data_IF_868770255237
#
_entry.id   IF_868770255237
#
_cell.length_a   1.000
_cell.length_b   1.000
_cell.length_c   1.000
_cell.angle_alpha   90.00
_cell.angle_beta   90.00
_cell.angle_gamma   90.00
#
_symmetry.space_group_name_H-M   'P 1'
#
loop_
_entity.id
_entity.type
_entity.pdbx_description
1 polymer ?
#
# COMPACT_ATOMS: atom_id res chain seq x y z
N UNK A 1 17.78 6.09 6.22
CA UNK A 1 16.69 5.39 6.88
C UNK A 1 15.88 6.71 7.57
N UNK A 2 14.91 6.34 6.75
CA UNK A 2 13.18 7.44 7.28
C UNK A 2 13.35 7.07 9.01
N UNK A 3 12.72 7.91 9.29
CA UNK A 3 11.78 8.44 10.52
C UNK A 3 10.97 7.27 11.23
N UNK A 4 9.83 7.16 10.20
CA UNK A 4 9.50 5.99 10.61
C UNK A 4 10.03 4.91 10.70
N UNK A 5 10.86 4.81 9.42
CA UNK A 5 11.73 2.99 9.71
C UNK A 5 12.37 3.25 11.17
N UNK A 6 12.95 3.84 11.54
CA UNK A 6 13.74 3.98 13.01
C UNK A 6 12.97 3.88 13.74
N UNK A 7 11.63 4.31 13.43
CA UNK A 7 10.74 4.37 14.78
C UNK A 7 9.96 3.01 15.03
N UNK A 8 9.63 2.08 13.59
CA UNK A 8 9.26 0.63 13.36
C UNK A 8 10.37 -0.19 14.07
N UNK A 9 11.29 0.07 14.24
CA UNK A 9 12.90 -0.45 14.70
C UNK A 9 12.91 -0.64 16.18
N UNK A 10 12.80 0.55 16.61
CA UNK A 10 12.44 0.97 17.71
C UNK A 10 11.55 0.45 18.41
N UNK A 11 10.60 0.31 17.93
CA UNK A 11 9.35 -0.19 18.56
C UNK A 11 9.58 -1.92 18.82
N UNK A 12 9.44 -2.98 17.98
CA UNK A 12 10.41 -3.91 17.36
C UNK A 12 11.46 -4.47 18.33
N UNK A 13 12.37 -3.81 18.24
CA UNK A 13 13.57 -3.82 19.53
C UNK A 13 13.03 -4.12 21.23
N UNK A 14 12.07 -2.87 21.41
CA UNK A 14 11.29 -2.81 22.76
C UNK A 14 10.24 -3.97 23.52
N UNK A 15 9.92 -4.51 21.95
CA UNK A 15 8.68 -6.02 22.00
C UNK A 15 9.87 -7.38 22.44
N UNK A 16 10.97 -7.14 21.46
CA UNK A 16 12.40 -8.44 21.63
C UNK A 16 13.14 -8.64 22.84
N UNK A 17 12.82 -7.66 23.57
CA UNK A 17 13.33 -7.90 25.33
C UNK A 17 14.61 -8.49 25.08
N UNK A 18 15.85 -7.75 25.35
CA UNK A 18 17.37 -8.20 25.16
C UNK A 18 17.76 -7.53 23.59
N UNK A 19 17.24 -7.15 23.16
CA UNK A 19 17.71 -6.44 21.71
C UNK A 19 17.89 -5.03 21.68
N UNK A 20 19.09 -4.14 21.86
CA UNK A 20 19.12 -2.85 21.77
C UNK A 20 18.70 -2.71 20.12
N UNK A 21 17.72 -1.05 20.35
CA UNK A 21 17.59 -0.84 18.47
C UNK A 21 18.75 -0.59 18.10
N UNK A 22 20.15 -0.02 18.72
CA UNK A 22 21.12 0.07 17.63
C UNK A 22 21.87 -1.62 17.23
N UNK A 23 21.56 -2.18 18.05
CA UNK A 23 21.91 -3.77 17.33
C UNK A 23 20.68 -4.27 16.76
N UNK A 24 19.32 -4.35 16.67
CA UNK A 24 18.68 -4.54 15.88
C UNK A 24 18.99 -3.81 14.22
N UNK A 25 19.10 -2.43 14.62
CA UNK A 25 19.40 -1.65 13.04
C UNK A 25 21.03 -2.41 12.50
N UNK A 26 21.56 -2.53 12.77
CA UNK A 26 22.98 -3.69 12.82
C UNK A 26 22.71 -4.65 12.01
N UNK A 27 21.69 -5.40 12.16
CA UNK A 27 21.58 -6.83 12.01
C UNK A 27 20.57 -6.75 10.79
N UNK A 28 19.61 -6.02 11.14
CA UNK A 28 18.76 -5.78 9.63
C UNK A 28 19.51 -5.42 8.45
N UNK A 29 20.40 -3.80 8.55
CA UNK A 29 20.92 -3.47 8.09
C UNK A 29 22.33 -4.40 7.05
N UNK A 30 22.52 -5.78 7.57
CA UNK A 30 23.36 -6.91 7.19
C UNK A 30 22.34 -7.75 6.27
N UNK A 31 21.12 -7.71 6.31
CA UNK A 31 20.43 -8.92 5.96
C UNK A 31 19.56 -8.03 5.00
N UNK A 32 19.08 -6.99 4.87
CA UNK A 32 18.26 -6.24 3.95
C UNK A 32 19.08 -5.11 3.01
N UNK A 33 20.28 -4.81 3.02
CA UNK A 33 20.88 -3.37 2.88
C UNK A 33 20.62 -2.47 2.92
N UNK A 34 21.31 -1.51 3.11
CA UNK A 34 21.31 0.16 3.32
C UNK A 34 20.57 0.58 2.00
N UNK A 35 20.02 1.93 2.23
CA UNK A 35 19.02 1.95 3.14
C UNK A 35 18.25 1.31 3.65
N UNK A 36 17.80 0.80 5.30
CA UNK A 36 16.67 0.21 5.92
C UNK A 36 14.76 1.57 5.63
N UNK A 37 14.72 0.59 4.59
CA UNK A 37 13.02 1.66 4.60
C UNK A 37 12.13 1.11 4.84
N UNK A 38 10.90 1.61 5.27
CA UNK A 38 9.68 0.61 5.28
C UNK A 38 9.34 -0.35 4.82
N UNK A 39 9.65 -0.41 3.64
CA UNK A 39 9.20 -1.40 2.25
C UNK A 39 9.78 -2.79 2.82
N UNK A 40 11.69 -2.27 3.29
CA UNK A 40 12.48 -3.47 3.02
C UNK A 40 11.45 -4.01 4.90
N UNK A 41 11.77 -3.03 5.68
CA UNK A 41 10.80 -3.75 7.16
C UNK A 41 9.46 -4.04 6.81
N UNK A 42 8.35 -4.16 5.91
CA UNK A 42 7.73 -4.59 6.07
C UNK A 42 7.59 -6.16 4.89
N UNK A 43 8.90 -6.66 4.32
CA UNK A 43 8.58 -8.13 4.08
C UNK A 43 9.80 -8.75 5.29
N UNK A 44 9.79 -8.24 6.04
CA UNK A 44 10.97 -9.03 7.33
C UNK A 44 9.55 -10.37 7.87
N UNK A 45 10.33 -11.88 7.67
CA UNK A 45 9.29 -12.47 8.21
C UNK A 45 9.61 -12.95 9.57
N UNK A 46 9.39 -13.84 10.01
CA UNK A 46 9.62 -14.31 11.55
C UNK A 46 10.76 -15.33 11.64
N UNK A 47 10.86 -15.62 10.41
CA UNK A 47 12.38 -17.03 10.40
C UNK A 47 12.96 -15.27 10.25
N UNK A 48 13.08 -14.72 9.32
CA UNK A 48 14.38 -13.83 8.99
C UNK A 48 14.56 -13.14 10.34
N UNK A 49 13.60 -12.71 11.30
CA UNK A 49 14.15 -11.93 12.82
C UNK A 49 14.79 -13.18 13.18
N UNK A 50 14.11 -14.38 13.11
CA UNK A 50 15.03 -15.83 14.29
C UNK A 50 16.21 -15.94 13.55
N UNK A 51 16.98 -15.75 12.08
CA UNK A 51 18.27 -15.52 11.53
C UNK A 51 18.68 -14.41 12.07
N UNK A 52 18.52 -13.65 12.32
CA UNK A 52 19.16 -12.05 12.10
C UNK A 52 19.36 -11.85 13.68
N UNK A 53 18.53 -12.63 14.71
CA UNK A 53 18.77 -12.48 16.44
C UNK A 53 19.95 -13.42 16.59
N UNK A 54 20.15 -14.91 15.54
CA UNK A 54 20.41 -15.95 16.35
C UNK A 54 22.25 -15.36 15.64
N UNK A 55 22.61 -14.39 15.08
CA UNK A 55 23.65 -14.55 14.51
C UNK A 55 24.39 -15.16 13.71
N UNK A 56 25.98 -15.29 13.36
CA UNK A 56 26.87 -16.15 12.56
C UNK A 56 26.97 -17.55 13.50
N UNK A 57 26.64 -17.81 14.58
CA UNK A 57 26.49 -18.59 15.39
C UNK A 57 25.20 -19.73 15.38
N UNK A 58 25.30 -19.99 13.86
CA UNK A 58 23.76 -20.80 14.17
C UNK A 58 24.48 -22.65 13.96
N UNK A 59 24.66 -22.83 15.64
CA UNK A 59 24.73 -24.19 15.85
C UNK A 59 23.02 -24.89 16.03
N UNK A 60 22.81 -25.82 15.53
CA UNK A 60 21.51 -26.11 15.59
C UNK A 60 20.49 -26.48 17.14
N UNK A 61 20.85 -25.90 17.79
CA UNK A 61 20.31 -25.32 19.28
C UNK A 61 20.70 -24.03 20.00
N UNK A 62 21.06 -23.04 19.00
CA UNK A 62 20.50 -21.98 19.87
C UNK A 62 18.85 -21.07 20.00
N UNK A 63 18.72 -21.32 20.84
CA UNK A 63 17.55 -20.90 21.88
C UNK A 63 17.52 -19.41 22.04
N UNK A 64 17.47 -18.56 20.80
CA UNK A 64 17.35 -17.26 20.58
C UNK A 64 15.78 -17.35 21.72
N UNK A 65 16.32 -16.76 23.23
CA UNK A 65 14.96 -17.16 24.20
C UNK A 65 13.72 -15.91 24.11
N UNK A 66 13.93 -15.53 22.88
CA UNK A 66 12.34 -14.86 22.39
C UNK A 66 11.29 -15.40 21.94
N UNK A 67 10.49 -15.91 23.14
CA UNK A 67 8.74 -16.63 22.84
C UNK A 67 8.65 -16.31 21.29
N UNK A 68 8.01 -17.17 20.28
CA UNK A 68 7.29 -17.07 19.52
C UNK A 68 6.10 -15.70 18.94
N UNK A 69 5.52 -15.65 20.30
CA UNK A 69 4.78 -14.65 19.79
C UNK A 69 4.84 -13.24 20.21
N UNK A 70 6.30 -13.03 20.70
CA UNK A 70 7.27 -11.92 20.69
C UNK A 70 8.10 -11.69 19.61
N UNK A 71 8.12 -12.35 18.80
CA UNK A 71 8.81 -12.54 17.27
C UNK A 71 7.67 -12.24 16.62
N UNK A 72 6.70 -12.89 16.62
CA UNK A 72 5.44 -12.24 15.61
C UNK A 72 5.36 -11.04 16.04
N UNK A 73 5.17 -10.23 17.30
CA UNK A 73 4.70 -8.83 17.38
C UNK A 73 5.63 -8.06 16.64
N UNK A 74 6.78 -8.58 17.29
CA UNK A 74 8.02 -7.52 16.82
C UNK A 74 8.23 -7.35 14.92
N UNK A 75 7.61 -8.65 14.57
CA UNK A 75 7.71 -8.71 12.81
C UNK A 75 6.14 -7.75 12.64
N UNK A 76 5.24 -7.55 12.85
CA UNK A 76 4.20 -7.00 13.05
C UNK A 76 4.40 -5.07 13.05
N UNK A 77 5.36 -5.05 14.33
CA UNK A 77 5.61 -3.68 14.47
C UNK A 77 6.74 -3.23 13.16
N UNK A 78 7.23 -3.58 12.56
CA UNK A 78 8.15 -3.95 11.01
C UNK A 78 7.89 -3.74 9.94
N UNK A 79 6.32 -4.01 10.44
CA UNK A 79 5.43 -4.05 8.77
C UNK A 79 4.71 -3.03 9.27
N UNK A 80 4.46 -2.05 10.66
CA UNK A 80 3.97 -0.69 10.86
C UNK A 80 2.54 -0.79 11.55
N UNK A 81 1.86 -2.43 11.96
CA UNK A 81 1.03 -2.58 12.43
C UNK A 81 1.01 -1.93 14.08
N UNK A 82 0.47 -0.64 14.33
CA UNK A 82 0.20 -0.43 15.76
C UNK A 82 1.12 0.73 15.73
N UNK A 83 1.62 1.07 15.10
CA UNK A 83 2.97 1.83 15.03
C UNK A 83 2.33 3.46 15.38
N UNK A 84 1.96 3.60 16.65
CA UNK A 84 1.30 5.47 16.52
C UNK A 84 2.37 6.48 16.06
N UNK A 85 2.24 7.56 15.07
CA UNK A 85 3.51 8.10 14.95
C UNK A 85 3.79 7.88 13.28
N UNK A 86 3.88 6.74 12.78
CA UNK A 86 3.66 7.11 11.22
C UNK A 86 3.22 7.55 10.62
N UNK A 87 3.64 8.18 9.42
CA UNK A 87 3.21 9.10 8.59
C UNK A 87 2.09 8.63 8.16
N UNK A 88 1.85 7.79 8.11
CA UNK A 88 0.17 7.27 7.37
C UNK A 88 -0.56 7.05 7.87
N UNK A 89 -1.88 8.06 7.85
CA UNK A 89 -2.82 7.77 8.77
C UNK A 89 -3.53 6.20 9.34
N UNK A 90 -4.12 6.13 10.40
CA UNK A 90 -4.92 4.63 10.42
C UNK A 90 -6.08 4.52 9.09
N UNK A 91 -6.45 3.21 9.71
CA UNK A 91 -6.91 2.50 8.49
C UNK A 91 -8.67 2.90 9.09
N UNK A 92 -9.43 3.38 8.03
CA UNK A 92 -10.81 3.77 8.68
C UNK A 92 -11.41 2.07 8.64
N UNK A 93 -12.46 2.44 9.65
CA UNK A 93 -13.49 0.55 9.57
C UNK A 93 -14.44 0.50 8.67
N UNK A 94 -14.62 -0.45 8.04
CA UNK A 94 -14.87 -0.87 6.54
C UNK A 94 -15.07 -2.44 6.39
N UNK A 95 -16.52 -2.65 6.59
CA UNK A 95 -17.35 -3.94 6.13
C UNK A 95 -17.77 -4.19 4.74
N UNK A 96 -17.73 -5.34 3.68
CA UNK A 96 -17.86 -5.37 2.46
C UNK A 96 -19.75 -4.80 2.44
N UNK A 97 -19.85 -4.28 1.76
CA UNK A 97 -20.92 -3.22 1.06
C UNK A 97 -21.54 -1.83 1.84
N UNK A 98 -20.61 -1.66 2.70
CA UNK A 98 -20.07 -0.26 3.00
C UNK A 98 -20.17 0.78 2.17
N UNK A 99 -20.50 2.17 2.18
CA UNK A 99 -20.29 2.74 0.82
C UNK A 99 -20.99 2.14 -0.04
N UNK A 100 -22.47 2.07 -0.40
CA UNK A 100 -22.75 1.48 -1.85
C UNK A 100 -22.65 3.10 -2.72
N UNK A 101 -22.10 2.34 -3.97
CA UNK A 101 -21.98 3.22 -5.50
C UNK A 101 -20.68 4.15 -4.87
N UNK A 102 -19.70 3.62 -4.24
CA UNK A 102 -18.04 4.07 -4.22
C UNK A 102 -17.19 2.67 -5.03
N UNK A 103 -16.46 3.32 -5.47
CA UNK A 103 -15.23 2.72 -6.20
C UNK A 103 -14.07 2.44 -4.98
N UNK A 104 -13.18 1.56 -5.72
CA UNK A 104 -11.81 1.26 -4.72
C UNK A 104 -10.50 2.44 -5.52
N UNK A 105 -9.68 2.64 -4.69
CA UNK A 105 -9.15 3.75 -5.68
C UNK A 105 -7.60 3.39 -5.22
N UNK A 106 -6.60 3.11 -5.85
CA UNK A 106 -5.29 3.04 -5.32
C UNK A 106 -4.17 3.95 -5.63
N UNK A 107 -3.49 4.62 -4.57
CA UNK A 107 -2.38 5.45 -4.94
C UNK A 107 -1.45 4.95 -4.47
N UNK A 108 -0.14 5.43 -5.36
CA UNK A 108 1.28 4.79 -5.54
C UNK A 108 2.08 6.18 -4.84
N UNK A 109 2.42 5.30 -3.58
CA UNK A 109 3.16 6.51 -2.75
C UNK A 109 4.66 5.70 -2.03
N UNK A 110 5.66 6.51 -1.91
CA UNK A 110 6.41 6.26 -0.86
C UNK A 110 6.67 6.97 0.22
N UNK A 111 6.15 8.09 0.13
CA UNK A 111 6.16 8.96 1.59
C UNK A 111 4.81 8.84 2.06
N UNK A 112 4.29 9.13 3.28
CA UNK A 112 3.17 9.02 4.22
C UNK A 112 2.10 8.91 3.66
N UNK A 113 1.53 9.79 3.37
CA UNK A 113 -0.15 9.53 2.74
C UNK A 113 -0.03 10.18 1.38
N UNK A 114 1.49 10.78 0.60
CA UNK A 114 1.33 11.59 -0.39
C UNK A 114 1.26 10.62 -1.71
N UNK A 115 1.04 10.93 -2.88
CA UNK A 115 1.21 10.62 -4.14
C UNK A 115 2.22 11.00 -5.03
N UNK A 116 3.36 9.99 -4.85
CA UNK A 116 4.79 10.78 -4.93
C UNK A 116 5.24 9.39 -5.54
N UNK A 117 4.81 8.16 -6.42
CA UNK A 117 4.67 6.95 -6.83
C UNK A 117 5.34 6.11 -7.89
N UNK A 118 6.22 6.05 -8.53
CA UNK A 118 6.34 5.41 -9.58
C UNK A 118 5.59 3.77 -10.06
N UNK A 119 4.73 3.79 -10.46
CA UNK A 119 3.99 2.38 -10.32
C UNK A 119 5.06 1.20 -10.48
N UNK A 120 6.11 1.17 -10.79
CA UNK A 120 7.14 0.02 -11.17
C UNK A 120 7.92 0.35 -9.94
N UNK A 121 7.88 0.69 -9.20
CA UNK A 121 9.08 1.35 -8.24
C UNK A 121 8.34 1.77 -6.86
N UNK A 122 7.13 2.15 -6.39
CA UNK A 122 6.54 2.65 -5.26
C UNK A 122 6.75 1.57 -4.00
N UNK A 123 6.83 2.36 -3.25
CA UNK A 123 6.99 1.58 -1.60
C UNK A 123 5.46 0.80 -1.41
N UNK A 124 4.69 1.49 -1.66
CA UNK A 124 3.36 0.83 -1.60
C UNK A 124 2.46 1.23 -2.60
N UNK A 125 1.09 0.71 -2.38
CA UNK A 125 -0.64 1.03 -2.60
C UNK A 125 -1.23 1.71 -1.57
N UNK A 126 -1.25 3.05 -1.19
CA UNK A 126 -2.99 3.31 -0.26
C UNK A 126 -3.97 2.78 -1.17
N UNK A 127 -5.06 1.95 -1.00
CA UNK A 127 -6.15 1.69 -1.09
C UNK A 127 -7.52 2.54 -0.22
N UNK A 128 -7.99 3.35 -1.28
CA UNK A 128 -8.84 4.08 -0.62
C UNK A 128 -10.28 3.28 -1.07
N UNK A 129 -11.29 3.56 -0.23
CA UNK A 129 -13.03 3.70 -0.63
C UNK A 129 -13.34 5.05 -1.06
N UNK A 130 -13.82 5.16 -2.11
CA UNK A 130 -14.14 6.58 -2.65
C UNK A 130 -15.98 6.50 -3.26
N UNK A 131 -16.75 7.41 -2.17
CA UNK A 131 -17.75 7.95 -2.53
C UNK A 131 -17.98 9.44 -2.80
N UNK A 132 -19.16 9.87 -3.59
CA UNK A 132 -18.81 11.36 -3.66
C UNK A 132 -19.22 11.94 -2.62
N UNK A 133 -19.47 11.50 -1.28
CA UNK A 133 -19.53 12.28 0.34
C UNK A 133 -18.87 11.99 0.93
N UNK A 134 -18.06 10.67 0.82
CA UNK A 134 -16.99 9.61 1.79
C UNK A 134 -16.20 9.22 1.31
N UNK A 135 -15.14 9.12 1.63
CA UNK A 135 -13.53 8.87 1.87
C UNK A 135 -12.74 7.97 3.21
N UNK A 136 -12.89 6.93 2.78
CA UNK A 136 -11.75 6.07 3.76
C UNK A 136 -10.35 5.33 3.55
N UNK A 137 -9.55 5.60 3.87
CA UNK A 137 -8.49 4.26 3.67
C UNK A 137 -8.68 2.86 4.43
N UNK A 138 -8.85 2.13 3.20
CA UNK A 138 -8.65 0.57 3.72
C UNK A 138 -7.78 -0.18 4.14
N UNK A 139 -6.73 0.50 3.43
CA UNK A 139 -5.64 -0.69 2.89
C UNK A 139 -4.19 0.12 2.87
N UNK A 140 -3.17 -0.61 3.38
CA UNK A 140 -2.08 -0.22 2.63
C UNK A 140 -1.09 -1.60 1.83
N UNK A 141 -0.23 -1.51 0.89
CA UNK A 141 -0.69 -2.55 0.35
C UNK A 141 1.21 -2.69 0.32
N UNK A 142 1.85 -2.94 0.12
CA UNK A 142 3.53 -3.04 0.18
C UNK A 142 4.20 -3.75 -0.55
N UNK A 143 4.43 -3.51 -1.83
CA UNK A 143 5.53 -3.97 -2.99
C UNK A 143 6.22 -4.64 -2.99
N UNK A 144 7.02 -4.86 -1.42
CA UNK A 144 8.32 -5.69 -1.61
C UNK A 144 8.12 -6.89 -2.13
N UNK A 145 7.19 -8.04 -2.17
CA UNK A 145 6.68 -9.70 -2.48
C UNK A 145 6.47 -9.18 -3.50
N UNK A 146 6.28 -8.49 -4.53
CA UNK A 146 6.28 -8.40 -6.02
C UNK A 146 7.56 -7.72 -6.83
N UNK A 147 8.55 -7.19 -6.08
CA UNK A 147 9.87 -6.77 -6.65
C UNK A 147 10.67 -8.54 -6.50
N UNK A 148 10.25 -9.53 -6.09
CA UNK A 148 11.02 -10.75 -6.04
C UNK A 148 10.40 -11.93 -7.07
N UNK A 149 9.25 -11.13 -7.55
CA UNK A 149 8.66 -12.20 -9.02
C UNK A 149 9.49 -12.12 -10.50
N UNK A 150 9.72 -12.67 -11.14
CA UNK A 150 9.93 -12.69 -11.99
C UNK A 150 9.25 -11.52 -13.17
N UNK A 151 7.79 -11.63 -13.16
CA UNK A 151 7.27 -10.55 -13.77
C UNK A 151 6.51 -9.81 -12.49
N UNK A 152 7.64 -8.36 -11.95
CA UNK A 152 7.06 -7.59 -11.18
C UNK A 152 5.82 -6.44 -11.63
N UNK A 153 6.00 -6.19 -12.59
CA UNK A 153 4.70 -5.60 -13.23
C UNK A 153 3.57 -6.66 -13.17
N UNK A 154 3.03 -7.39 -13.52
CA UNK A 154 2.09 -8.60 -13.57
C UNK A 154 2.11 -8.73 -11.61
N UNK A 155 2.66 -8.72 -10.95
CA UNK A 155 2.83 -9.26 -9.65
C UNK A 155 2.05 -7.69 -8.71
N UNK A 156 2.75 -6.62 -9.23
CA UNK A 156 2.30 -5.24 -8.80
C UNK A 156 0.83 -4.92 -9.55
N UNK A 157 0.65 -5.30 -10.15
CA UNK A 157 -1.35 -5.31 -11.05
C UNK A 157 -1.82 -5.84 -10.11
N UNK A 158 -1.80 -7.40 -9.64
CA UNK A 158 -2.30 -7.74 -9.05
C UNK A 158 -2.92 -7.52 -7.42
N UNK A 159 -1.53 -6.80 -6.39
CA UNK A 159 -2.21 -5.98 -5.43
C UNK A 159 -3.19 -5.17 -5.77
N UNK A 160 -3.56 -4.48 -7.05
CA UNK A 160 -4.61 -3.75 -7.13
C UNK A 160 -5.46 -4.08 -8.18
N UNK A 161 -5.59 -5.15 -8.10
CA UNK A 161 -6.72 -5.95 -9.29
C UNK A 161 -8.52 -5.74 -8.40
N UNK A 162 -8.46 -5.28 -7.25
CA UNK A 162 -9.79 -5.00 -7.15
C UNK A 162 -10.39 -3.29 -7.01
N UNK A 163 -8.74 -2.43 -7.57
CA UNK A 163 -9.41 -1.83 -7.65
C UNK A 163 -9.77 -0.95 -8.78
N UNK A 164 -10.62 0.20 -9.30
CA UNK A 164 -10.55 0.87 -10.47
C UNK A 164 -10.19 1.60 -11.23
N UNK A 165 -9.42 2.76 -10.21
CA UNK A 165 -8.92 3.66 -10.30
C UNK A 165 -7.47 3.29 -9.87
N UNK A 166 -6.08 3.51 -10.61
CA UNK A 166 -4.99 3.79 -9.85
C UNK A 166 -4.02 5.12 -10.48
N UNK A 167 -3.55 5.68 -9.08
CA UNK A 167 -3.33 7.32 -9.17
C UNK A 167 -1.94 6.79 -9.45
N UNK A 168 -0.88 7.85 -10.30
CA UNK A 168 0.60 6.88 -10.20
C UNK A 168 0.99 8.52 -10.64
N UNK A 169 2.36 8.81 -10.57
CA UNK A 169 3.11 9.64 -10.71
C UNK A 169 3.88 9.67 -11.79
N UNK A 170 4.17 8.28 -12.35
CA UNK A 170 4.48 7.66 -13.43
C UNK A 170 4.28 6.35 -13.86
N UNK A 171 4.03 5.84 -15.32
CA UNK A 171 3.77 4.49 -14.94
C UNK A 171 4.41 4.26 -16.79
N UNK A 172 5.51 3.06 -16.55
CA UNK A 172 6.06 2.89 -18.27
C UNK A 172 5.16 1.89 -19.07
N UNK A 173 5.08 1.66 -20.54
CA UNK A 173 3.85 1.33 -21.26
C UNK A 173 3.22 -0.28 -20.87
N UNK A 174 4.69 -1.15 -20.59
CA UNK A 174 4.63 -2.60 -20.37
C UNK A 174 3.76 -3.25 -18.95
N UNK A 175 4.03 -1.93 -17.89
CA UNK A 175 3.76 -1.86 -16.50
C UNK A 175 2.01 -1.29 -16.75
N UNK A 176 1.34 -0.26 -17.60
CA UNK A 176 0.43 0.50 -17.91
C UNK A 176 -0.55 -0.69 -18.63
N UNK A 177 0.24 -1.69 -19.98
CA UNK A 177 -0.88 -2.60 -20.27
C UNK A 177 -1.31 -4.10 -19.47
N UNK A 178 -0.43 -4.37 -18.33
CA UNK A 178 -0.69 -5.14 -17.29
C UNK A 178 -1.58 -4.22 -16.30
N UNK A 179 -1.66 -3.39 -15.93
CA UNK A 179 -2.55 -2.65 -15.01
C UNK A 179 -3.97 -2.82 -15.93
N UNK A 180 -4.21 -1.98 -17.22
CA UNK A 180 -5.12 -2.12 -17.66
C UNK A 180 -5.74 -3.60 -17.77
N UNK A 181 -5.05 -4.64 -18.34
CA UNK A 181 -5.62 -6.06 -18.12
C UNK A 181 -6.34 -6.51 -16.93
N UNK A 182 -5.86 -6.15 -15.96
CA UNK A 182 -6.11 -6.19 -14.88
C UNK A 182 -7.80 -5.36 -14.35
N UNK A 183 -8.25 -4.71 -15.34
CA UNK A 183 -9.48 -4.33 -15.11
C UNK A 183 -9.45 -2.62 -14.49
N UNK A 184 -8.20 -2.19 -13.99
CA UNK A 184 -7.85 -1.14 -13.42
C UNK A 184 -7.57 0.15 -14.65
N UNK A 185 -7.62 1.47 -14.15
CA UNK A 185 -7.27 2.28 -15.07
C UNK A 185 -6.34 3.13 -14.42
N UNK A 186 -5.10 3.49 -14.84
CA UNK A 186 -3.97 4.09 -14.72
C UNK A 186 -4.10 5.44 -15.08
N UNK A 187 -3.84 6.32 -13.57
CA UNK A 187 -3.96 7.85 -14.07
C UNK A 187 -2.33 8.49 -13.55
N UNK A 188 -2.06 9.81 -14.20
CA UNK A 188 -0.60 9.96 -14.02
C UNK A 188 -1.51 11.64 -13.28
N UNK A 189 -0.26 11.60 -12.18
CA UNK A 189 -0.51 12.95 -11.28
C UNK A 189 1.01 13.36 -11.77
N UNK A 190 1.88 13.91 -12.22
CA UNK A 190 3.14 14.55 -12.99
C UNK A 190 3.35 15.38 -11.68
N UNK A 191 2.90 15.71 -10.78
CA UNK A 191 3.37 16.81 -9.54
C UNK A 191 3.01 15.57 -8.27
N UNK A 192 4.17 15.67 -7.10
CA UNK A 192 3.57 14.89 -6.32
C UNK A 192 2.61 16.02 -5.29
N UNK A 193 1.67 15.13 -4.95
CA UNK A 193 0.55 15.60 -4.23
C UNK A 193 0.08 15.35 -3.07
N UNK A 194 -0.91 15.42 -2.05
CA UNK A 194 -1.47 15.04 -1.14
C UNK A 194 -2.56 13.37 -1.45
N UNK A 195 -2.44 12.34 -1.14
CA UNK A 195 -3.50 11.59 -1.96
C UNK A 195 -4.89 11.80 -1.62
N UNK A 196 -5.48 12.28 -0.28
CA UNK A 196 -6.80 13.21 -0.13
C UNK A 196 -7.41 14.36 -0.40
N UNK A 197 -6.46 15.07 -0.95
CA UNK A 197 -6.68 16.00 -2.21
C UNK A 197 -7.06 15.85 -3.18
N UNK A 198 -6.53 14.86 -3.93
CA UNK A 198 -6.59 14.51 -4.89
C UNK A 198 -7.66 13.26 -5.47
N UNK A 199 -8.19 12.61 -4.19
CA UNK A 199 -9.22 12.15 -3.77
C UNK A 199 -10.64 12.79 -4.12
N UNK A 200 -10.42 14.02 -3.20
CA UNK A 200 -11.42 14.81 -3.32
C UNK A 200 -11.88 15.48 -4.62
N UNK A 201 -10.83 15.32 -5.31
CA UNK A 201 -11.30 16.03 -6.64
C UNK A 201 -11.92 14.76 -7.54
N UNK A 202 -11.46 13.53 -7.12
CA UNK A 202 -12.20 12.67 -8.00
C UNK A 202 -13.24 12.62 -7.35
N UNK A 203 -14.17 12.73 -6.35
CA UNK A 203 -15.10 12.59 -5.27
C UNK A 203 -16.35 13.94 -6.54
N UNK A 204 -15.75 15.18 -6.83
CA UNK A 204 -16.42 16.03 -7.46
C UNK A 204 -16.96 15.21 -8.87
N UNK A 205 -16.23 14.36 -9.37
CA UNK A 205 -15.94 13.71 -10.33
C UNK A 205 -17.05 12.91 -10.30
N UNK A 206 -17.00 11.84 -9.60
CA UNK A 206 -18.24 10.97 -9.03
C UNK A 206 -19.22 11.59 -9.09
N UNK A 207 -19.71 13.00 -9.00
CA UNK A 207 -21.08 13.53 -8.79
C UNK A 207 -21.46 13.33 -10.29
N UNK A 208 -20.89 13.23 -11.11
CA UNK A 208 -21.19 12.84 -12.50
C UNK A 208 -20.73 12.21 -13.12
N UNK A 209 -20.27 10.50 -12.76
CA UNK A 209 -18.90 9.83 -13.05
C UNK A 209 -19.31 9.89 -15.01
N UNK A 210 -18.35 9.29 -15.51
CA UNK A 210 -17.96 8.98 -16.84
C UNK A 210 -19.01 7.50 -16.92
N UNK A 211 -19.34 7.24 -18.30
CA UNK A 211 -20.07 5.95 -18.44
C UNK A 211 -19.86 4.74 -17.70
N UNK A 212 -18.50 4.48 -18.22
CA UNK A 212 -17.80 3.28 -17.24
C UNK A 212 -17.86 3.32 -15.73
N UNK A 213 -17.45 4.30 -15.21
CA UNK A 213 -17.48 4.71 -13.41
C UNK A 213 -19.19 4.49 -13.35
N UNK A 214 -20.25 5.09 -14.13
CA UNK A 214 -21.49 5.30 -13.69
C UNK A 214 -21.78 3.58 -13.48
N UNK A 215 -21.37 2.88 -14.97
CA UNK A 215 -22.25 1.25 -14.60
C UNK A 215 -21.64 1.10 -13.17
N UNK A 216 -19.97 1.16 -12.69
CA UNK A 216 -19.69 0.30 -11.95
C UNK A 216 -20.22 0.62 -10.50
N UNK A 217 -20.56 1.77 -10.59
CA UNK A 217 -21.63 2.54 -9.04
C UNK A 217 -22.67 1.96 -9.05
N UNK A 218 -23.31 1.70 -10.11
CA UNK A 218 -24.47 1.46 -10.22
C UNK A 218 -25.62 2.47 -10.67
N UNK A 219 -25.43 3.53 -11.32
CA UNK A 219 -25.86 4.99 -11.17
C UNK A 219 -26.31 5.68 -12.42
N UNK A 220 -26.90 6.04 -13.29
CA UNK A 220 -27.25 6.30 -14.65
C UNK A 220 -26.28 7.61 -14.89
N UNK A 221 -25.75 7.21 -15.94
CA UNK A 221 -24.65 8.23 -16.49
C UNK A 221 -25.18 9.66 -17.49
N UNK A 222 -25.18 10.48 -17.03
CA UNK A 222 -25.72 11.71 -17.06
C UNK A 222 -25.28 12.05 -19.01
N UNK A 223 -24.19 11.44 -19.09
CA UNK A 223 -23.82 11.74 -21.16
C UNK A 223 -24.79 10.51 -21.97
N UNK A 224 -25.81 9.81 -21.50
CA UNK A 224 -26.18 8.92 -21.87
C UNK A 224 -27.79 9.61 -22.18
N UNK A 225 -27.89 10.76 -21.35
CA UNK A 225 -29.25 11.84 -21.28
C UNK A 225 -29.56 11.90 -22.62
N UNK A 226 -28.17 12.40 -23.49
CA UNK A 226 -28.72 13.61 -24.41
C UNK A 226 -29.01 12.33 -26.07
N UNK A 227 -28.61 10.80 -25.55
CA UNK A 227 -28.78 9.91 -26.66
C UNK A 227 -30.29 9.39 -26.62
N UNK A 228 -31.27 9.37 -25.32
CA UNK A 228 -32.28 8.65 -25.37
C UNK A 228 -33.49 9.86 -25.55
N UNK A 229 -33.19 10.68 -25.93
CA UNK A 229 -34.34 11.98 -26.67
C UNK A 229 -34.25 11.62 -28.37
N UNK A 230 -33.43 11.36 -29.05
CA UNK A 230 -33.37 10.62 -30.50
C UNK A 230 -34.01 9.55 -30.64
N UNK A 231 -34.53 8.74 -30.03
CA UNK A 231 -35.57 7.19 -30.34
C UNK A 231 -36.58 7.95 -30.17
N UNK A 232 -37.53 9.28 -29.67
CA UNK A 232 -38.81 9.36 -29.85
C UNK A 232 -39.31 10.21 -31.06
N UNK A 233 -38.64 9.82 -31.95
CA UNK A 233 -39.31 10.98 -33.19
C UNK A 233 -39.20 10.57 -34.26
#
# INVERSE_FOLDING_TARGET
MTREAALRIALAARELSGVSAAGLVTALAGKLDLPLTETKLAGVTVTDLREILAGDHADENCHVGVAGDKLKAAVRLLWGEGVSGSELPPLDAYNDGDMPGSIRVACASNSGEALDGHFGSCERFLIYQVAPAELRLLAVRPTLAADHDEDRNASRARLIADCQVVYVQSIGGPAAAKVVRAGVHPVKIPRPAAARETLVRLQQTLTRPPPWLAKIMGVKAASLEKFAVAEEL
#
